data_IF_390162130961
#
_entry.id   IF_390162130961
#
_cell.length_a   1.000
_cell.length_b   1.000
_cell.length_c   1.000
_cell.angle_alpha   90.00
_cell.angle_beta   90.00
_cell.angle_gamma   90.00
#
_symmetry.space_group_name_H-M   'P 1'
#
loop_
_entity.id
_entity.type
_entity.pdbx_description
1 polymer ?
#
# COMPACT_ATOMS: atom_id res chain seq x y z
N UNK A 1 -29.01 35.89 40.57
CA UNK A 1 -27.94 34.71 41.08
C UNK A 1 -28.14 33.43 39.95
N UNK A 2 -26.90 33.63 39.30
CA UNK A 2 -26.72 32.72 38.17
C UNK A 2 -26.15 31.43 38.87
N UNK A 3 -26.52 30.20 38.63
CA UNK A 3 -25.56 29.29 39.23
C UNK A 3 -24.81 28.58 37.40
N UNK A 4 -23.63 27.86 37.32
CA UNK A 4 -22.53 27.99 36.48
C UNK A 4 -23.01 26.81 35.82
N UNK A 5 -22.47 26.74 34.27
CA UNK A 5 -21.88 25.79 33.54
C UNK A 5 -20.99 24.57 33.83
N UNK A 6 -21.48 23.52 32.90
CA UNK A 6 -20.11 23.02 32.91
C UNK A 6 -19.97 22.76 31.31
N UNK A 7 -18.42 23.05 31.28
CA UNK A 7 -18.05 22.80 30.09
C UNK A 7 -17.66 21.08 29.48
N UNK A 8 -18.64 21.02 28.48
CA UNK A 8 -17.82 20.21 27.48
C UNK A 8 -18.12 19.26 26.05
N UNK A 9 -17.21 19.04 25.57
CA UNK A 9 -17.42 18.73 24.23
C UNK A 9 -17.63 19.22 22.98
N UNK A 10 -17.00 20.55 22.44
CA UNK A 10 -16.25 21.06 21.19
C UNK A 10 -15.59 20.03 20.35
N UNK A 11 -15.88 18.49 19.82
CA UNK A 11 -14.94 17.83 18.64
C UNK A 11 -16.28 17.09 17.76
N UNK A 12 -16.06 17.03 16.77
CA UNK A 12 -16.55 16.52 15.75
C UNK A 12 -17.52 17.30 14.66
N UNK A 13 -16.56 16.84 13.77
CA UNK A 13 -17.54 17.56 12.50
C UNK A 13 -16.57 18.07 11.23
N UNK A 14 -14.95 17.56 11.08
CA UNK A 14 -14.73 17.98 9.87
C UNK A 14 -15.09 17.34 8.11
N UNK A 15 -16.51 17.25 8.03
CA UNK A 15 -16.56 16.68 7.23
C UNK A 15 -16.15 17.67 5.77
N UNK A 16 -15.52 16.33 5.09
CA UNK A 16 -14.86 17.18 3.43
C UNK A 16 -15.99 17.13 3.09
N UNK A 17 -16.55 18.21 2.77
CA UNK A 17 -17.27 18.52 1.33
C UNK A 17 -16.58 18.96 0.35
N UNK A 18 -16.01 18.17 -0.61
CA UNK A 18 -15.58 18.47 -2.03
C UNK A 18 -16.47 19.23 -2.87
N UNK A 19 -16.35 20.22 -2.96
CA UNK A 19 -17.20 21.21 -4.32
C UNK A 19 -16.56 20.99 -5.50
N UNK A 20 -16.90 20.33 -6.33
CA UNK A 20 -16.73 19.93 -7.37
C UNK A 20 -17.02 21.28 -8.34
N UNK A 21 -15.43 21.75 -8.52
CA UNK A 21 -15.79 23.07 -9.58
C UNK A 21 -15.16 22.11 -10.74
N UNK A 22 -16.10 21.77 -11.69
CA UNK A 22 -16.04 21.65 -12.92
C UNK A 22 -15.04 22.38 -13.97
N UNK A 23 -13.90 22.52 -14.16
CA UNK A 23 -13.41 22.73 -15.18
C UNK A 23 -13.82 22.00 -16.71
N UNK A 24 -14.58 22.95 -17.44
CA UNK A 24 -14.88 21.68 -18.44
C UNK A 24 -13.66 22.21 -19.71
N UNK A 25 -12.54 21.33 -19.85
CA UNK A 25 -11.84 21.20 -21.10
C UNK A 25 -12.36 20.17 -22.13
N UNK A 26 -13.14 21.43 -23.44
CA UNK A 26 -13.22 21.21 -24.66
C UNK A 26 -11.91 19.79 -24.65
N UNK A 27 -12.48 18.63 -25.00
CA UNK A 27 -12.37 17.40 -25.71
C UNK A 27 -12.91 17.64 -26.91
N UNK A 28 -11.28 17.96 -27.72
CA UNK A 28 -11.90 17.59 -29.54
C UNK A 28 -11.64 16.26 -29.80
N UNK A 29 -13.21 15.82 -30.26
CA UNK A 29 -13.26 14.33 -31.11
C UNK A 29 -12.87 13.99 -32.02
N UNK A 30 -11.66 14.17 -32.29
CA UNK A 30 -10.79 14.18 -33.77
C UNK A 30 -9.58 13.53 -34.04
N UNK A 31 -9.30 12.49 -33.45
CA UNK A 31 -8.50 11.30 -34.01
C UNK A 31 -8.74 9.62 -34.09
N UNK A 32 -8.89 9.81 -35.21
CA UNK A 32 -8.78 8.10 -35.65
C UNK A 32 -7.64 7.68 -34.79
N UNK A 33 -8.34 6.19 -34.98
CA UNK A 33 -7.44 4.80 -33.81
C UNK A 33 -7.17 4.42 -35.55
N UNK A 34 -5.72 4.32 -35.53
CA UNK A 34 -4.98 3.43 -36.52
C UNK A 34 -4.45 2.59 -35.84
N UNK A 35 -4.79 1.22 -35.78
CA UNK A 35 -4.43 -0.35 -35.74
C UNK A 35 -3.54 -0.86 -36.94
N UNK A 36 -2.08 -0.18 -37.31
CA UNK A 36 -1.69 -1.03 -38.03
C UNK A 36 0.19 -1.17 -37.37
N UNK A 37 0.27 -2.64 -38.02
CA UNK A 37 1.30 -3.16 -37.48
C UNK A 37 2.48 -2.59 -37.97
N UNK A 38 3.43 -2.94 -37.13
CA UNK A 38 4.90 -3.52 -37.47
C UNK A 38 5.94 -2.92 -38.08
N UNK A 39 7.30 -1.93 -37.78
CA UNK A 39 8.59 -2.21 -37.96
C UNK A 39 9.51 -1.36 -37.26
N UNK A 40 10.40 -2.54 -36.98
CA UNK A 40 11.71 -2.80 -36.12
C UNK A 40 12.39 -1.37 -36.94
N UNK A 41 13.44 -0.57 -35.82
CA UNK A 41 13.91 0.56 -35.52
C UNK A 41 15.37 0.06 -35.00
N UNK A 42 16.30 -0.84 -35.90
CA UNK A 42 17.56 -1.17 -35.80
C UNK A 42 18.27 0.09 -36.03
N UNK A 43 19.29 0.44 -35.68
CA UNK A 43 20.35 1.80 -35.95
C UNK A 43 19.85 3.18 -35.77
N UNK A 44 20.96 3.90 -34.98
CA UNK A 44 20.77 4.99 -34.86
C UNK A 44 19.74 6.20 -35.74
N UNK A 45 19.82 7.72 -35.27
CA UNK A 45 18.96 9.06 -35.78
C UNK A 45 17.89 8.60 -36.60
N UNK A 46 16.86 8.89 -35.75
CA UNK A 46 15.48 9.56 -35.73
C UNK A 46 15.03 10.69 -34.87
N UNK A 47 15.82 11.70 -36.18
CA UNK A 47 15.27 12.99 -35.26
C UNK A 47 14.00 13.32 -35.92
N UNK A 48 13.15 13.69 -34.63
CA UNK A 48 11.34 14.58 -35.30
C UNK A 48 11.55 16.09 -35.51
N UNK A 49 11.39 16.45 -36.23
CA UNK A 49 11.42 17.55 -36.24
C UNK A 49 10.16 18.02 -35.89
N UNK A 50 9.78 19.22 -35.46
CA UNK A 50 8.37 19.15 -34.68
C UNK A 50 8.06 20.58 -33.86
N UNK A 51 8.26 21.82 -33.98
CA UNK A 51 7.64 22.31 -33.56
C UNK A 51 7.09 22.79 -31.90
N UNK A 52 8.67 23.84 -31.59
CA UNK A 52 8.88 24.27 -29.99
C UNK A 52 9.78 25.68 -30.35
N UNK A 53 9.43 26.88 -30.68
CA UNK A 53 9.80 28.19 -30.99
C UNK A 53 10.93 28.52 -29.33
N UNK A 54 12.23 28.35 -29.41
CA UNK A 54 13.02 28.41 -28.28
C UNK A 54 13.48 29.87 -29.08
N UNK A 55 13.14 31.18 -27.87
CA UNK A 55 13.81 32.24 -28.34
C UNK A 55 15.18 32.53 -27.98
N UNK A 56 15.98 32.53 -29.36
CA UNK A 56 17.41 33.39 -28.76
C UNK A 56 17.90 33.78 -27.32
N UNK A 57 18.10 32.84 -26.42
CA UNK A 57 19.04 33.78 -25.43
C UNK A 57 20.04 33.54 -25.09
N UNK A 58 21.60 34.44 -25.93
CA UNK A 58 22.53 34.62 -26.03
C UNK A 58 23.54 33.73 -25.27
N UNK A 59 24.54 33.13 -26.89
CA UNK A 59 25.62 32.10 -26.22
C UNK A 59 26.23 33.07 -25.35
N UNK A 60 26.71 32.99 -24.10
CA UNK A 60 27.93 32.94 -23.28
C UNK A 60 28.86 31.80 -23.01
N UNK A 61 29.73 31.29 -23.91
CA UNK A 61 30.37 30.26 -23.70
C UNK A 61 31.85 30.81 -22.16
N UNK A 62 32.33 29.87 -21.94
CA UNK A 62 33.09 29.31 -20.82
C UNK A 62 33.03 29.46 -19.70
N UNK A 63 34.14 28.29 -18.79
CA UNK A 63 34.02 28.23 -17.54
C UNK A 63 33.09 27.98 -16.77
N UNK A 64 31.98 26.43 -16.71
CA UNK A 64 31.61 25.94 -15.72
C UNK A 64 32.41 24.93 -15.57
N UNK A 65 32.79 24.37 -14.18
CA UNK A 65 33.39 23.13 -13.87
C UNK A 65 31.85 21.98 -14.25
N UNK A 66 31.99 21.16 -14.62
CA UNK A 66 30.88 19.75 -15.10
C UNK A 66 30.57 19.71 -13.98
N UNK A 67 29.23 20.37 -13.98
CA UNK A 67 28.50 19.94 -12.34
C UNK A 67 28.54 18.45 -12.20
N UNK A 68 28.87 18.26 -11.34
CA UNK A 68 28.91 17.14 -10.63
C UNK A 68 27.71 17.07 -10.32
N UNK A 69 27.09 15.91 -10.61
CA UNK A 69 25.83 15.26 -11.36
C UNK A 69 25.52 14.70 -9.81
N UNK A 70 25.31 15.26 -8.49
CA UNK A 70 24.99 15.12 -7.18
C UNK A 70 23.89 14.40 -7.27
N UNK A 71 23.69 13.04 -7.81
CA UNK A 71 22.91 12.37 -7.67
C UNK A 71 22.00 11.98 -6.55
N UNK A 72 22.21 12.80 -5.69
CA UNK A 72 21.69 12.84 -3.53
C UNK A 72 20.93 13.98 -4.15
N UNK A 73 21.16 15.19 -4.73
CA UNK A 73 20.53 16.75 -4.17
C UNK A 73 18.65 16.33 -5.24
N UNK A 74 18.43 16.24 -3.96
CA UNK A 74 16.46 16.34 -3.92
C UNK A 74 15.78 14.79 -4.20
N UNK A 75 16.56 13.84 -4.27
CA UNK A 75 16.35 12.82 -4.25
C UNK A 75 14.56 12.49 -3.28
N UNK A 76 13.50 12.93 -3.91
CA UNK A 76 12.19 12.62 -2.89
C UNK A 76 12.30 11.08 -1.98
N UNK A 77 11.85 10.63 -1.26
CA UNK A 77 11.78 9.42 -0.77
C UNK A 77 11.17 8.46 -0.97
N UNK A 78 11.75 7.14 -1.19
CA UNK A 78 10.85 6.36 -1.76
C UNK A 78 9.51 6.04 -1.96
N UNK A 79 8.85 6.56 -0.77
CA UNK A 79 7.09 5.69 -0.75
C UNK A 79 6.62 7.45 -1.39
N UNK A 80 6.89 8.31 -1.64
CA UNK A 80 6.46 9.60 -2.72
C UNK A 80 6.44 9.09 -4.09
N UNK A 81 7.44 8.79 -4.43
CA UNK A 81 7.72 8.30 -5.90
C UNK A 81 7.21 6.73 -7.06
N UNK A 82 6.75 7.18 -7.80
CA UNK A 82 6.33 5.79 -8.07
C UNK A 82 7.07 5.50 -9.24
N UNK A 83 7.23 4.33 -9.05
CA UNK A 83 9.08 4.09 -10.00
C UNK A 83 7.97 3.26 -11.50
N UNK A 84 9.22 3.60 -12.46
CA UNK A 84 9.09 3.10 -13.63
C UNK A 84 9.07 1.58 -14.19
N UNK A 85 10.05 1.05 -13.19
CA UNK A 85 10.32 -0.60 -13.01
C UNK A 85 9.69 -0.82 -11.73
N UNK A 86 9.23 -2.12 -11.96
CA UNK A 86 8.18 -3.40 -10.76
C UNK A 86 9.61 -3.24 -9.33
N UNK A 87 9.44 -3.02 -7.91
CA UNK A 87 10.33 -3.72 -6.89
C UNK A 87 9.30 -4.53 -6.40
N UNK A 88 9.71 -5.97 -6.47
CA UNK A 88 9.13 -6.39 -5.41
C UNK A 88 9.35 -6.79 -4.01
N UNK A 89 10.63 -6.28 -3.83
CA UNK A 89 11.50 -6.30 -2.17
C UNK A 89 10.68 -5.68 -1.55
N UNK A 90 10.35 -4.28 -2.44
CA UNK A 90 9.57 -3.17 -1.71
C UNK A 90 8.15 -3.06 -1.51
N UNK A 91 7.67 -3.90 -2.46
CA UNK A 91 6.00 -4.20 -2.33
C UNK A 91 6.25 -5.49 -1.25
N UNK A 92 6.94 -6.54 -1.22
CA UNK A 92 6.75 -7.48 0.03
C UNK A 92 7.49 -6.32 1.55
N UNK A 93 7.80 -5.33 1.31
CA UNK A 93 8.84 -4.83 2.70
C UNK A 93 7.39 -3.91 3.18
N UNK A 94 6.68 -3.32 2.22
CA UNK A 94 4.83 -2.69 2.73
C UNK A 94 4.39 -3.65 3.23
N UNK A 95 4.41 -4.91 2.43
CA UNK A 95 3.36 -5.90 2.67
C UNK A 95 3.81 -6.27 4.49
N UNK A 96 4.97 -6.38 5.07
CA UNK A 96 4.95 -6.85 6.19
C UNK A 96 4.54 -6.14 7.05
N UNK A 97 5.31 -4.46 6.32
CA UNK A 97 4.63 -3.72 7.19
C UNK A 97 3.34 -3.72 7.46
N UNK A 98 2.02 -4.09 6.47
CA UNK A 98 0.86 -4.19 7.48
C UNK A 98 0.52 -5.36 7.62
N UNK A 99 1.25 -6.38 7.62
CA UNK A 99 1.36 -7.28 8.45
C UNK A 99 1.42 -7.19 10.04
N UNK A 100 1.96 -5.93 10.36
CA UNK A 100 2.72 -5.67 11.48
C UNK A 100 1.49 -4.56 11.85
N UNK A 101 1.29 -3.88 11.42
CA UNK A 101 0.17 -2.99 11.80
C UNK A 101 -1.31 -3.89 11.78
N UNK A 102 -1.67 -4.82 11.19
CA UNK A 102 -2.71 -6.06 11.26
C UNK A 102 -2.72 -6.22 12.88
N UNK A 103 -1.77 -7.13 13.23
CA UNK A 103 -1.26 -7.66 13.97
C UNK A 103 -1.39 -6.47 15.61
N UNK A 104 -0.92 -5.10 15.11
CA UNK A 104 -0.67 -4.16 15.90
C UNK A 104 -2.91 -3.81 16.40
N UNK A 105 -3.62 -3.41 15.25
CA UNK A 105 -4.83 -3.35 14.67
C UNK A 105 -5.80 -4.63 15.47
N UNK A 106 -5.38 -5.67 15.52
CA UNK A 106 -6.12 -6.90 16.57
C UNK A 106 -5.95 -6.78 17.73
N UNK A 107 -4.79 -6.27 18.18
CA UNK A 107 -4.42 -6.11 19.59
C UNK A 107 -4.93 -4.72 20.04
N UNK A 108 -4.91 -4.05 19.42
CA UNK A 108 -6.13 -2.58 19.74
C UNK A 108 -7.43 -2.55 19.92
N UNK A 109 -7.89 -3.76 19.03
CA UNK A 109 -9.64 -4.43 18.49
C UNK A 109 -9.66 -4.92 20.01
N UNK A 110 -8.91 -5.63 20.23
CA UNK A 110 -9.08 -7.02 21.45
C UNK A 110 -9.29 -5.87 22.63
N UNK A 111 -8.87 -4.46 22.53
CA UNK A 111 -9.31 -3.64 24.57
C UNK A 111 -9.97 -2.18 23.97
N UNK A 112 -10.48 -2.66 22.76
CA UNK A 112 -11.30 -1.38 22.52
C UNK A 112 -13.05 -2.01 22.61
N UNK A 113 -14.09 -0.83 22.97
CA UNK A 113 -15.15 -1.44 23.57
C UNK A 113 -16.03 -2.41 22.30
N UNK A 114 -17.00 -3.34 22.33
CA UNK A 114 -17.59 -4.19 21.13
C UNK A 114 -18.37 -3.07 20.36
N UNK A 115 -19.05 -1.47 21.08
CA UNK A 115 -19.37 -0.89 20.14
C UNK A 115 -18.96 -0.36 19.14
N UNK A 116 -17.45 -0.55 18.69
CA UNK A 116 -16.66 -0.30 17.94
C UNK A 116 -15.98 -1.28 17.18
N UNK A 117 -15.88 -2.23 17.51
CA UNK A 117 -15.05 -3.58 16.93
C UNK A 117 -16.25 -4.72 16.75
N UNK A 118 -17.26 -4.82 16.91
CA UNK A 118 -18.21 -5.54 17.28
C UNK A 118 -17.39 -7.27 17.29
N UNK A 119 -16.72 -7.27 17.63
CA UNK A 119 -16.08 -8.74 18.14
C UNK A 119 -16.70 -8.62 19.93
N UNK A 120 -17.50 -9.88 19.78
CA UNK A 120 -17.95 -10.29 21.61
C UNK A 120 -16.91 -10.69 22.49
N UNK A 121 -17.36 -10.51 23.33
CA UNK A 121 -16.66 -11.45 24.61
C UNK A 121 -16.00 -12.85 24.12
N UNK A 122 -16.56 -13.76 23.15
CA UNK A 122 -16.01 -15.27 23.22
C UNK A 122 -15.21 -14.74 21.91
N UNK A 123 -14.79 -13.60 20.86
CA UNK A 123 -14.53 -13.83 19.90
C UNK A 123 -13.00 -13.13 20.34
N UNK A 124 -12.59 -12.55 21.85
CA UNK A 124 -11.59 -11.94 22.22
C UNK A 124 -10.99 -13.53 23.08
N UNK A 125 -11.83 -14.54 22.85
CA UNK A 125 -11.15 -15.52 23.91
C UNK A 125 -9.99 -16.52 23.01
N UNK A 126 -8.89 -16.13 22.89
CA UNK A 126 -7.38 -16.60 22.14
C UNK A 126 -7.37 -17.96 22.26
N UNK A 127 -7.86 -18.74 23.28
CA UNK A 127 -7.92 -20.29 23.65
C UNK A 127 -8.50 -20.82 22.87
N UNK A 128 -9.79 -20.37 21.51
CA UNK A 128 -10.29 -21.11 20.53
C UNK A 128 -10.41 -20.48 19.22
N UNK A 129 -9.61 -19.85 19.30
CA UNK A 129 -9.05 -18.86 17.65
C UNK A 129 -9.12 -19.66 16.83
N UNK A 130 -8.44 -20.50 16.38
CA UNK A 130 -8.08 -21.63 15.49
C UNK A 130 -9.03 -22.53 15.30
N UNK A 131 -10.12 -23.10 16.26
CA UNK A 131 -11.56 -23.71 15.62
C UNK A 131 -12.47 -22.61 15.43
N UNK A 132 -12.72 -20.82 16.06
CA UNK A 132 -13.46 -20.72 15.95
C UNK A 132 -13.32 -19.87 13.76
N UNK A 133 -11.97 -19.41 13.30
CA UNK A 133 -11.38 -19.56 12.15
C UNK A 133 -11.33 -20.71 11.49
N UNK A 134 -11.75 -21.86 11.44
CA UNK A 134 -11.75 -22.81 10.82
C UNK A 134 -13.36 -22.88 10.50
N UNK A 135 -14.09 -22.34 11.46
CA UNK A 135 -15.51 -22.61 11.59
C UNK A 135 -16.30 -21.75 10.64
N UNK A 136 -16.11 -20.40 10.99
CA UNK A 136 -15.98 -19.13 10.36
C UNK A 136 -15.93 -19.42 8.75
N UNK A 137 -14.27 -19.87 8.45
CA UNK A 137 -13.76 -20.21 6.92
C UNK A 137 -14.46 -21.28 6.20
N UNK A 138 -14.90 -22.16 6.74
CA UNK A 138 -15.65 -23.22 6.43
C UNK A 138 -17.16 -22.64 6.48
N UNK A 139 -18.12 -21.80 6.83
CA UNK A 139 -19.10 -21.96 6.98
C UNK A 139 -19.61 -20.97 5.65
N UNK A 140 -18.41 -20.87 5.10
CA UNK A 140 -18.49 -20.00 3.80
C UNK A 140 -18.90 -18.03 3.63
N UNK A 141 -18.59 -17.61 3.18
CA UNK A 141 -19.42 -16.15 3.12
C UNK A 141 -20.51 -15.94 3.40
N UNK A 142 -21.06 -15.06 4.06
CA UNK A 142 -21.98 -14.53 4.06
C UNK A 142 -22.58 -13.00 3.99
N UNK A 143 -23.90 -12.85 3.19
CA UNK A 143 -24.21 -11.31 3.37
C UNK A 143 -24.61 -10.41 4.43
N UNK A 144 -23.32 -9.84 5.07
CA UNK A 144 -23.22 -9.18 6.14
C UNK A 144 -24.21 -7.68 6.39
N UNK A 145 -24.99 -7.58 7.33
CA UNK A 145 -25.27 -6.46 7.56
C UNK A 145 -24.58 -5.40 8.52
N UNK A 146 -23.08 -5.09 8.37
CA UNK A 146 -22.32 -4.37 8.78
C UNK A 146 -23.01 -2.42 9.16
N UNK A 147 -22.46 -1.73 9.76
CA UNK A 147 -22.87 -0.22 9.37
C UNK A 147 -22.53 -0.10 8.07
N UNK A 148 -23.03 0.92 7.26
CA UNK A 148 -23.08 1.75 6.05
C UNK A 148 -21.47 2.31 5.81
N UNK A 149 -21.31 2.75 7.16
CA UNK A 149 -19.59 3.55 6.67
C UNK A 149 -18.19 2.51 6.95
N UNK A 150 -18.44 1.32 7.78
CA UNK A 150 -17.67 0.61 7.61
C UNK A 150 -17.25 0.31 6.04
N UNK A 151 -18.37 -0.54 5.21
CA UNK A 151 -18.76 -1.52 4.23
C UNK A 151 -18.55 -0.77 3.28
N UNK A 152 -18.90 0.36 3.04
CA UNK A 152 -18.88 1.68 1.99
C UNK A 152 -17.81 2.59 1.98
N UNK A 153 -17.19 3.10 2.71
CA UNK A 153 -16.02 4.29 3.37
C UNK A 153 -14.67 3.94 3.40
N UNK A 154 -14.85 2.95 4.75
CA UNK A 154 -13.47 1.41 5.11
C UNK A 154 -12.87 0.98 4.18
N UNK A 155 -14.01 0.16 3.96
CA UNK A 155 -13.37 -0.83 3.45
C UNK A 155 -12.82 -0.51 1.92
N UNK A 156 -13.67 0.15 0.97
CA UNK A 156 -13.16 0.69 -0.10
C UNK A 156 -11.87 1.80 0.34
N UNK A 157 -11.62 2.39 1.32
CA UNK A 157 -10.21 2.79 1.63
C UNK A 157 -9.14 2.35 1.59
N UNK A 158 -9.67 0.88 3.15
CA UNK A 158 -8.60 0.13 2.76
C UNK A 158 -7.74 -0.66 1.85
N UNK A 159 -8.81 -0.91 1.21
CA UNK A 159 -8.43 -1.81 -0.53
C UNK A 159 -8.25 -0.38 -1.41
N UNK A 160 -8.05 1.03 -1.25
CA UNK A 160 -7.09 1.93 -1.83
C UNK A 160 -5.54 1.89 -0.84
N UNK A 161 -5.92 1.80 0.18
CA UNK A 161 -4.45 1.34 0.68
C UNK A 161 -3.30 0.15 0.34
N UNK A 162 -3.96 -0.72 -0.50
CA UNK A 162 -3.17 -1.93 -0.45
C UNK A 162 -3.14 -1.51 -1.86
N UNK A 163 -4.30 -1.07 -2.54
CA UNK A 163 -3.93 -0.95 -4.20
C UNK A 163 -2.27 0.44 -4.38
N UNK A 164 -2.45 1.68 -3.40
CA UNK A 164 -1.45 2.40 -3.42
C UNK A 164 -0.15 1.76 -3.52
N UNK A 165 -0.14 0.89 -2.38
CA UNK A 165 1.17 0.19 -1.82
C UNK A 165 1.48 -0.78 -3.22
N UNK A 166 0.94 -1.49 -3.61
CA UNK A 166 1.43 -1.94 -5.24
C UNK A 166 1.93 -0.66 -6.32
N UNK A 167 1.27 0.32 -6.54
CA UNK A 167 1.37 1.82 -7.22
C UNK A 167 2.71 1.69 -7.14
N UNK A 168 3.14 2.35 -5.94
CA UNK A 168 3.98 2.77 -5.45
C UNK A 168 5.38 1.80 -5.66
N UNK A 169 4.68 0.38 -5.86
CA UNK A 169 6.52 -0.72 -6.30
C UNK A 169 6.24 -0.46 -7.58
N UNK A 170 5.82 0.12 -8.64
CA UNK A 170 6.26 0.36 -9.91
C UNK A 170 5.11 -0.57 -10.42
N UNK A 171 3.79 -1.28 -10.08
CA UNK A 171 2.86 -2.33 -10.54
C UNK A 171 2.31 -1.55 -11.41
N UNK A 172 1.42 -2.14 -12.66
CA UNK A 172 -0.18 -1.07 -13.09
C UNK A 172 -1.22 -1.31 -12.30
N UNK A 173 -1.88 -0.30 -12.66
CA UNK A 173 -3.42 -0.44 -12.00
C UNK A 173 -4.09 -1.73 -12.24
N UNK A 174 -4.09 -2.85 -13.28
CA UNK A 174 -4.45 -4.27 -12.76
C UNK A 174 -3.71 -5.05 -12.04
N UNK A 175 -2.27 -4.84 -11.92
CA UNK A 175 -1.85 -5.73 -10.97
C UNK A 175 -1.58 -5.30 -9.83
N UNK A 176 -1.89 -3.97 -9.52
CA UNK A 176 -2.19 -3.53 -8.21
C UNK A 176 -4.09 -3.35 -7.78
N UNK A 177 -4.84 -3.94 -8.36
CA UNK A 177 -6.15 -4.02 -8.43
C UNK A 177 -6.13 -5.64 -8.28
N UNK A 178 -4.87 -6.60 -8.64
CA UNK A 178 -4.61 -7.84 -8.35
C UNK A 178 -4.22 -8.27 -6.71
N UNK A 179 -3.32 -7.58 -6.66
CA UNK A 179 -2.65 -7.36 -5.25
C UNK A 179 -3.68 -6.70 -4.31
N UNK A 180 -4.74 -5.75 -4.61
CA UNK A 180 -5.59 -5.56 -3.35
C UNK A 180 -6.69 -6.24 -3.10
N UNK A 181 -7.23 -7.09 -4.04
CA UNK A 181 -7.84 -8.07 -4.28
C UNK A 181 -7.30 -9.29 -3.57
N UNK A 182 -6.19 -9.44 -3.59
CA UNK A 182 -5.40 -10.64 -2.77
C UNK A 182 -5.03 -10.35 -1.54
N UNK A 183 -5.28 -8.86 -1.10
CA UNK A 183 -4.83 -8.89 0.30
C UNK A 183 -5.97 -8.65 1.17
N UNK A 184 -7.40 -8.02 0.37
CA UNK A 184 -8.47 -7.13 0.75
C UNK A 184 -9.41 -8.95 1.08
N UNK A 185 -8.58 -10.12 0.23
CA UNK A 185 -10.02 -11.01 0.45
C UNK A 185 -8.94 -12.29 1.34
N UNK A 186 -7.92 -12.41 0.76
CA UNK A 186 -7.19 -13.52 1.49
C UNK A 186 -6.57 -13.31 2.98
N UNK A 187 -6.11 -12.08 2.79
CA UNK A 187 -4.95 -11.25 4.45
C UNK A 187 -6.14 -10.82 5.33
N UNK A 188 -7.50 -10.31 4.62
CA UNK A 188 -7.57 -9.41 5.67
C UNK A 188 -9.09 -10.28 6.32
N UNK A 189 -9.99 -10.49 5.13
CA UNK A 189 -11.47 -10.84 5.32
C UNK A 189 -11.07 -12.41 5.60
N UNK A 190 -10.41 -12.99 5.33
CA UNK A 190 -10.21 -14.74 5.58
C UNK A 190 -8.97 -15.03 6.76
N UNK A 191 -8.24 -13.95 6.90
CA UNK A 191 -7.17 -13.99 7.85
C UNK A 191 -7.82 -13.54 8.85
N UNK A 192 -7.38 -12.31 8.84
CA UNK A 192 -7.64 -11.43 10.30
C UNK A 192 -9.23 -11.37 10.53
N UNK A 193 -10.17 -11.51 9.80
CA UNK A 193 -11.14 -11.05 10.37
C UNK A 193 -11.85 -12.21 10.79
N UNK A 194 -12.21 -13.18 9.85
CA UNK A 194 -12.31 -14.50 9.75
C UNK A 194 -12.04 -15.09 11.42
N UNK A 195 -11.24 -14.74 12.13
CA UNK A 195 -11.10 -15.47 13.39
C UNK A 195 -11.96 -14.63 14.99
N UNK A 196 -12.71 -13.96 14.01
CA UNK A 196 -13.69 -13.05 14.83
C UNK A 196 -15.35 -13.35 14.03
N UNK A 197 -15.51 -13.44 12.95
CA UNK A 197 -16.91 -13.27 12.19
C UNK A 197 -16.52 -13.97 10.99
N UNK A 198 -17.72 -14.17 10.18
CA UNK A 198 -17.41 -15.05 9.05
C UNK A 198 -17.50 -14.32 7.94
N UNK A 199 -16.73 -14.31 6.79
CA UNK A 199 -16.80 -14.08 5.81
C UNK A 199 -18.06 -12.86 5.32
N UNK A 200 -17.56 -11.76 4.52
CA UNK A 200 -18.65 -11.50 3.94
C UNK A 200 -18.15 -11.35 2.65
N UNK A 201 -19.28 -11.53 1.69
CA UNK A 201 -19.78 -11.30 0.34
C UNK A 201 -19.75 -10.36 -0.42
N UNK A 202 -19.83 -9.14 0.21
CA UNK A 202 -19.56 -7.89 0.15
C UNK A 202 -18.44 -6.98 0.31
N UNK A 203 -17.85 -7.15 1.26
CA UNK A 203 -16.50 -6.98 0.93
C UNK A 203 -14.98 -7.56 0.50
N UNK A 204 -15.35 -9.32 -0.03
CA UNK A 204 -14.53 -9.61 -0.80
C UNK A 204 -14.66 -9.10 -2.39
N UNK A 205 -15.94 -7.94 -2.26
CA UNK A 205 -16.54 -7.54 -3.60
C UNK A 205 -15.76 -6.10 -3.89
N UNK A 206 -16.77 -5.55 -3.06
CA UNK A 206 -16.42 -3.60 -2.38
C UNK A 206 -15.25 -3.45 -2.40
N UNK A 207 -14.87 -3.71 -1.37
CA UNK A 207 -13.26 -3.52 -1.08
C UNK A 207 -11.89 -3.87 -2.02
N UNK A 208 -11.69 -4.44 -3.13
CA UNK A 208 -10.85 -4.33 -3.87
C UNK A 208 -11.29 -3.50 -4.98
N UNK A 209 -12.67 -3.79 -5.16
CA UNK A 209 -13.21 -3.27 -6.43
C UNK A 209 -13.28 -1.58 -6.85
N UNK A 210 -14.03 -0.96 -5.60
CA UNK A 210 -14.10 0.48 -4.95
C UNK A 210 -12.75 1.03 -4.40
N UNK A 211 -11.83 0.17 -3.81
CA UNK A 211 -10.78 0.10 -3.58
C UNK A 211 -9.92 0.86 -4.30
N UNK A 212 -9.48 -0.24 -5.78
CA UNK A 212 -8.66 0.13 -6.98
C UNK A 212 -9.00 1.61 -7.37
N UNK A 213 -10.58 1.89 -7.53
CA UNK A 213 -10.98 3.34 -7.96
C UNK A 213 -10.46 4.31 -6.66
N UNK A 214 -10.50 4.22 -5.38
CA UNK A 214 -10.51 5.41 -5.06
C UNK A 214 -8.42 5.19 -4.61
N UNK A 215 -7.62 4.20 -4.58
CA UNK A 215 -6.87 3.87 -4.86
C UNK A 215 -5.86 5.30 -5.33
N UNK A 216 -6.22 4.74 -6.96
CA UNK A 216 -5.76 5.72 -8.07
C UNK A 216 -6.17 7.19 -7.97
N UNK A 217 -7.10 7.48 -7.14
CA UNK A 217 -7.44 8.85 -6.58
C UNK A 217 -6.86 9.15 -5.54
N UNK A 218 -6.32 8.41 -4.98
CA UNK A 218 -5.25 8.55 -3.83
C UNK A 218 -3.85 8.82 -4.40
N UNK A 219 -3.27 7.77 -5.59
CA UNK A 219 -2.62 8.03 -6.19
C UNK A 219 -2.45 9.65 -6.97
N UNK A 220 -3.03 9.86 -7.48
CA UNK A 220 -3.26 11.08 -8.46
C UNK A 220 -3.51 12.57 -7.29
N UNK A 221 -3.77 12.30 -6.62
CA UNK A 221 -3.65 13.49 -5.48
C UNK A 221 -3.03 14.16 -4.81
N UNK A 222 -2.25 12.57 -4.50
CA UNK A 222 -0.72 12.75 -3.85
C UNK A 222 0.20 13.47 -4.83
N UNK A 223 -0.08 13.02 -5.80
CA UNK A 223 1.36 13.74 -7.29
C UNK A 223 0.89 14.52 -7.41
N UNK A 224 -0.48 15.06 -7.41
CA UNK A 224 -0.99 16.57 -7.27
C UNK A 224 -0.17 17.23 -6.30
N UNK A 225 -0.51 17.20 -5.11
CA UNK A 225 0.28 17.83 -4.08
C UNK A 225 1.42 17.74 -3.95
N UNK A 226 2.51 16.80 -4.53
CA UNK A 226 3.97 17.06 -4.72
C UNK A 226 3.93 17.86 -5.61
N UNK A 227 3.67 17.93 -6.88
CA UNK A 227 3.67 18.89 -7.70
C UNK A 227 3.60 20.59 -6.99
N UNK A 228 2.20 20.53 -6.55
CA UNK A 228 1.89 22.02 -5.77
C UNK A 228 2.93 22.28 -4.84
N UNK A 229 4.20 21.69 -4.71
CA UNK A 229 4.76 21.73 -3.50
C UNK A 229 4.70 21.92 -2.11
N UNK A 230 4.00 20.53 -1.73
CA UNK A 230 3.18 20.15 -0.89
C UNK A 230 2.08 20.49 -0.34
N UNK A 231 1.48 21.64 -0.77
CA UNK A 231 0.61 22.55 -0.02
C UNK A 231 -0.78 22.34 -0.32
N UNK A 232 -2.00 22.00 0.78
CA UNK A 232 -3.26 22.04 1.17
C UNK A 232 -4.04 23.16 1.14
N UNK A 233 -4.41 23.81 0.38
CA UNK A 233 -5.25 25.28 0.56
C UNK A 233 -3.91 25.91 1.43
N UNK A 234 -2.95 26.25 1.33
CA UNK A 234 -2.04 26.89 1.28
C UNK A 234 -0.99 27.12 2.45
N UNK A 235 -1.28 25.52 2.96
CA UNK A 235 -0.29 25.23 4.24
C UNK A 235 0.40 24.03 4.39
N UNK A 236 1.82 23.88 4.18
CA UNK A 236 2.49 22.79 3.94
C UNK A 236 1.81 21.29 5.62
N UNK A 237 1.90 22.11 6.48
CA UNK A 237 1.08 20.73 7.05
C UNK A 237 0.04 20.30 7.13
N UNK A 238 -0.92 20.86 6.10
CA UNK A 238 -1.90 20.20 5.64
C UNK A 238 -1.72 19.35 4.49
N UNK A 239 -1.28 19.55 3.98
CA UNK A 239 -0.58 18.89 2.90
C UNK A 239 0.44 17.48 3.67
N UNK A 240 1.61 18.08 4.34
CA UNK A 240 2.25 16.81 5.18
C UNK A 240 0.95 15.15 5.46
N UNK A 241 -0.17 16.20 6.14
CA UNK A 241 -1.14 15.43 6.87
C UNK A 241 -1.87 14.86 5.40
N UNK A 242 -2.07 15.12 4.62
CA UNK A 242 -2.75 14.94 3.49
C UNK A 242 -2.49 13.87 2.68
N UNK A 243 -1.16 13.73 2.58
CA UNK A 243 -0.14 12.68 1.79
C UNK A 243 0.23 11.77 2.64
N UNK A 244 0.19 11.67 3.79
CA UNK A 244 -0.09 10.45 4.77
C UNK A 244 -0.82 9.97 4.88
N UNK A 245 -2.21 10.15 4.87
CA UNK A 245 -3.45 9.73 4.73
C UNK A 245 -3.57 8.95 3.06
N UNK A 246 -3.06 9.25 2.51
CA UNK A 246 -3.21 9.04 1.09
C UNK A 246 -1.98 7.94 0.98
N UNK A 247 -1.21 8.10 1.18
CA UNK A 247 0.08 6.25 1.81
C UNK A 247 0.49 6.31 2.59
N UNK A 248 -0.45 5.62 3.79
CA UNK A 248 0.39 5.82 4.92
C UNK A 248 1.17 4.44 5.04
N UNK A 249 1.00 3.71 4.57
CA UNK A 249 1.58 2.27 4.38
C UNK A 249 2.92 2.62 4.23
N UNK A 250 2.89 3.45 2.76
CA UNK A 250 4.46 4.42 2.57
C UNK A 250 5.22 4.85 3.64
N UNK A 251 4.32 5.56 4.23
CA UNK A 251 5.29 6.65 5.08
C UNK A 251 5.59 5.70 6.25
N UNK A 252 4.44 4.94 7.08
CA UNK A 252 4.63 4.27 8.08
C UNK A 252 6.32 2.99 7.96
N UNK A 253 6.04 2.39 6.41
CA UNK A 253 7.40 1.40 6.30
C UNK A 253 8.73 2.26 6.31
N UNK A 254 8.93 3.50 5.75
CA UNK A 254 9.64 4.44 5.54
C UNK A 254 10.25 4.95 7.05
N UNK A 255 9.27 4.83 8.12
CA UNK A 255 9.56 5.17 9.08
C UNK A 255 10.55 4.43 10.05
N UNK A 256 9.26 2.93 9.65
CA UNK A 256 10.05 1.82 10.71
C UNK A 256 11.26 1.33 9.97
N UNK A 257 11.44 1.17 8.67
CA UNK A 257 12.80 0.98 7.95
C UNK A 257 13.86 2.31 8.51
N UNK A 258 13.90 3.26 8.86
CA UNK A 258 14.72 4.15 9.04
C UNK A 258 15.03 3.87 10.81
N UNK A 259 13.97 3.85 11.65
CA UNK A 259 14.31 3.32 12.92
C UNK A 259 14.97 2.10 13.19
N UNK A 260 14.85 1.41 12.71
CA UNK A 260 15.04 -0.04 12.31
C UNK A 260 16.69 -0.26 12.32
N UNK A 261 16.71 0.53 11.22
CA UNK A 261 18.19 0.86 10.57
C UNK A 261 18.67 -0.57 9.86
N UNK A 262 18.04 -1.94 9.67
CA UNK A 262 18.35 -3.42 9.32
C UNK A 262 17.28 -3.84 8.64
N UNK A 263 17.95 -4.57 7.56
CA UNK A 263 16.88 -5.50 6.87
C UNK A 263 16.63 -6.57 7.47
N UNK A 264 15.12 -7.26 7.21
CA UNK A 264 14.81 -8.66 7.56
C UNK A 264 14.58 -9.11 5.88
N UNK A 265 15.22 -10.43 5.31
CA UNK A 265 14.14 -10.84 4.38
C UNK A 265 14.08 -12.50 4.58
N UNK A 266 12.89 -12.42 4.35
CA UNK A 266 12.54 -13.92 4.31
C UNK A 266 12.34 -14.51 2.87
N UNK A 267 12.91 -15.94 2.68
CA UNK A 267 13.49 -16.41 1.88
C UNK A 267 12.72 -17.74 2.10
N UNK A 268 12.22 -18.59 0.87
CA UNK A 268 11.71 -20.02 0.88
C UNK A 268 12.57 -20.34 0.59
N UNK A 269 13.15 -21.53 1.27
CA UNK A 269 13.31 -22.93 1.15
C UNK A 269 13.02 -24.47 0.90
N UNK A 270 13.87 -25.05 0.05
CA UNK A 270 12.98 -26.09 0.23
C UNK A 270 14.64 -27.15 -0.05
N UNK A 271 15.29 -26.66 0.60
CA UNK A 271 16.69 -27.25 1.02
C UNK A 271 17.02 -27.60 2.01
N UNK A 272 17.01 -29.21 2.82
CA UNK A 272 17.47 -29.21 4.01
C UNK A 272 17.95 -28.36 4.66
N UNK A 273 18.29 -28.37 6.02
CA UNK A 273 19.07 -27.30 7.18
C UNK A 273 19.28 -25.98 6.03
N UNK A 274 18.63 -25.67 5.32
CA UNK A 274 18.94 -24.54 4.71
C UNK A 274 19.92 -24.30 3.68
N UNK A 275 20.71 -25.26 3.42
CA UNK A 275 21.91 -25.64 2.81
C UNK A 275 22.91 -25.40 3.44
N UNK A 276 23.03 -25.26 5.10
CA UNK A 276 24.09 -25.28 5.64
C UNK A 276 24.83 -26.57 5.59
N UNK A 277 25.62 -26.89 5.01
CA UNK A 277 26.56 -28.15 4.88
C UNK A 277 26.68 -29.20 6.61
N UNK A 278 27.33 -27.65 7.82
CA UNK A 278 27.93 -28.52 8.60
C UNK A 278 26.41 -28.58 9.87
N UNK A 279 25.72 -28.03 9.68
CA UNK A 279 24.29 -28.45 9.92
C UNK A 279 23.81 -30.20 9.56
N UNK A 280 24.34 -29.87 8.21
CA UNK A 280 23.30 -31.21 7.53
C UNK A 280 24.47 -32.55 8.23
N UNK A 281 25.66 -32.00 8.43
CA UNK A 281 26.62 -33.06 8.80
C UNK A 281 26.09 -33.47 10.34
N UNK A 282 26.42 -32.56 11.16
CA UNK A 282 25.63 -32.90 12.64
C UNK A 282 24.37 -33.70 12.86
N UNK A 283 23.73 -33.53 11.75
CA UNK A 283 21.86 -33.49 12.05
C UNK A 283 22.06 -35.38 11.24
N UNK A 284 22.89 -35.62 10.81
CA UNK A 284 23.11 -37.23 10.24
C UNK A 284 24.36 -37.88 11.28
N UNK A 285 25.17 -37.27 12.24
CA UNK A 285 26.44 -37.86 12.89
C UNK A 285 25.60 -38.06 13.96
N UNK A 286 24.24 -36.97 14.15
CA UNK A 286 23.29 -37.48 15.34
C UNK A 286 22.25 -38.58 14.97
N UNK A 287 22.21 -39.70 14.05
CA UNK A 287 21.49 -40.24 13.45
C UNK A 287 20.03 -39.99 12.94
N UNK A 288 19.60 -38.69 12.58
CA UNK A 288 18.79 -38.27 11.92
C UNK A 288 18.58 -38.14 10.02
N UNK A 289 17.61 -38.84 9.52
CA UNK A 289 17.62 -39.33 8.62
C UNK A 289 17.63 -37.75 7.24
N UNK A 290 18.06 -38.07 6.25
CA UNK A 290 18.01 -37.00 5.18
C UNK A 290 16.63 -37.26 4.48
N UNK A 291 15.82 -36.01 4.98
CA UNK A 291 14.42 -35.58 4.58
C UNK A 291 14.46 -35.43 3.17
N UNK A 292 13.85 -35.92 2.63
CA UNK A 292 13.26 -36.14 0.80
C UNK A 292 12.48 -34.65 0.58
N UNK A 293 11.80 -34.79 1.57
CA UNK A 293 10.70 -33.11 1.48
C UNK A 293 10.99 -32.27 2.47
N UNK A 294 11.50 -30.66 2.10
CA UNK A 294 11.85 -29.92 3.49
C UNK A 294 11.47 -28.83 2.86
N UNK A 295 10.72 -28.35 4.30
CA UNK A 295 9.80 -26.67 3.37
C UNK A 295 10.38 -26.09 4.71
N UNK A 296 11.06 -25.06 4.16
CA UNK A 296 11.98 -23.77 5.61
C UNK A 296 11.53 -22.94 5.14
N UNK A 297 11.46 -21.73 6.11
CA UNK A 297 11.22 -19.93 5.90
C UNK A 297 12.69 -19.64 6.29
N UNK A 298 13.57 -19.42 5.39
CA UNK A 298 14.47 -18.41 6.66
C UNK A 298 14.32 -17.17 6.49
N UNK A 299 14.58 -16.53 7.84
CA UNK A 299 14.23 -15.15 8.65
C UNK A 299 15.66 -14.85 8.51
N UNK A 300 16.06 -13.59 7.75
CA UNK A 300 17.65 -13.55 7.87
C UNK A 300 17.31 -11.96 8.88
N UNK A 301 17.45 -11.44 9.41
CA UNK A 301 17.59 -9.79 10.22
C UNK A 301 19.03 -9.50 10.31
N UNK A 302 19.59 -8.60 9.64
CA UNK A 302 20.15 -7.40 9.23
C UNK A 302 20.17 -6.84 10.83
N UNK A 303 21.06 -6.33 11.42
CA UNK A 303 20.73 -4.96 12.53
C UNK A 303 21.99 -4.16 12.21
#
# INVERSE_FOLDING_TARGET
MPKPLPLTKALSGLLLTASVSAQANQFDFSKHTETTYATDCLQEYCVNDGLYSFNNAQLLSLDESEPKLDLDANTQPKYLIVPQDKDWDYLMGQTYTILGLSVATVGLMTLLPQSITKWDDDSRDLSNLGSKWKDNVTSGPVWDRDEHVLNYIMHPYFGGVYYTAARHAGYNEFESFLYSATMSTFFWEYGVEAFAEVPSWQDIFITPFFGAVVGEMMLETEQSILADGGEVLGSKTAGDVSLFFLNPVGHIHHWASNLWGGSADVNFTSNPWFGNQDAAKFALDAGYAYDNQFYGLDFKVTF
#
